data_IF_899259303156
#
_entry.id   IF_899259303156
#
_cell.length_a   1.000
_cell.length_b   1.000
_cell.length_c   1.000
_cell.angle_alpha   90.00
_cell.angle_beta   90.00
_cell.angle_gamma   90.00
#
_symmetry.space_group_name_H-M   'P 1'
#
loop_
_entity.id
_entity.type
_entity.pdbx_description
1 polymer ?
#
# COMPACT_ATOMS: atom_id res chain seq x y z
N UNK A 1 -28.55 30.76 8.41
CA UNK A 1 -28.30 29.43 9.24
C UNK A 1 -28.53 28.64 7.99
N UNK A 2 -28.95 28.69 7.41
CA UNK A 2 -29.44 27.63 5.60
C UNK A 2 -28.42 27.55 5.12
N UNK A 3 -28.31 28.81 4.44
CA UNK A 3 -27.21 28.63 3.47
C UNK A 3 -25.71 28.95 4.19
N UNK A 4 -25.49 29.01 5.09
CA UNK A 4 -24.01 28.59 5.96
C UNK A 4 -24.26 26.88 5.99
N UNK A 5 -24.65 26.13 6.61
CA UNK A 5 -25.13 24.70 5.98
C UNK A 5 -25.01 23.88 5.00
N UNK A 6 -25.41 24.67 4.14
CA UNK A 6 -25.55 24.75 2.78
C UNK A 6 -23.66 24.97 2.05
N UNK A 7 -23.27 26.04 2.65
CA UNK A 7 -22.20 26.36 2.20
C UNK A 7 -20.68 25.31 2.32
N UNK A 8 -21.06 24.60 3.87
CA UNK A 8 -20.41 23.70 4.61
C UNK A 8 -20.68 22.49 3.96
N UNK A 9 -22.01 21.83 3.62
CA UNK A 9 -22.35 21.14 3.02
C UNK A 9 -21.29 20.86 1.59
N UNK A 10 -21.06 21.68 0.82
CA UNK A 10 -20.64 21.85 -0.22
C UNK A 10 -19.63 21.88 -0.38
N UNK A 11 -18.57 22.54 0.55
CA UNK A 11 -16.98 22.10 1.29
C UNK A 11 -16.41 20.95 1.41
N UNK A 12 -17.40 20.43 2.33
CA UNK A 12 -17.28 19.01 2.35
C UNK A 12 -17.63 18.00 1.50
N UNK A 13 -18.43 17.96 0.16
CA UNK A 13 -18.26 17.31 -0.74
C UNK A 13 -17.17 17.31 -1.58
N UNK A 14 -16.62 18.43 -1.58
CA UNK A 14 -15.29 19.06 -2.40
C UNK A 14 -14.07 18.52 -1.82
N UNK A 15 -14.11 18.74 -0.65
CA UNK A 15 -12.95 18.01 0.00
C UNK A 15 -13.04 16.78 0.09
N UNK A 16 -13.94 15.80 0.41
CA UNK A 16 -14.43 14.36 0.06
C UNK A 16 -13.50 14.00 -1.33
N UNK A 17 -14.32 14.58 -1.84
CA UNK A 17 -13.81 14.21 -3.49
C UNK A 17 -12.66 14.54 -4.05
N UNK A 18 -11.65 15.24 -3.21
CA UNK A 18 -10.33 15.67 -3.17
C UNK A 18 -9.65 14.46 -3.01
N UNK A 19 -9.90 14.09 -1.49
CA UNK A 19 -9.13 13.39 -0.89
C UNK A 19 -9.51 11.91 -1.32
N UNK A 20 -10.54 11.71 -1.90
CA UNK A 20 -10.72 10.35 -2.98
C UNK A 20 -9.32 10.30 -3.99
N UNK A 21 -8.97 11.40 -5.28
CA UNK A 21 -8.40 11.61 -5.67
C UNK A 21 -6.84 11.35 -5.38
N UNK A 22 -6.64 12.44 -4.37
CA UNK A 22 -4.95 12.05 -3.80
C UNK A 22 -4.76 10.66 -3.52
N UNK A 23 -5.78 10.01 -2.72
CA UNK A 23 -5.49 8.59 -2.29
C UNK A 23 -5.45 7.61 -3.37
N UNK A 24 -6.20 8.05 -4.39
CA UNK A 24 -6.24 7.28 -6.03
C UNK A 24 -4.77 7.12 -6.10
N UNK A 25 -3.75 8.52 -6.57
CA UNK A 25 -3.01 8.95 -6.91
C UNK A 25 -1.88 9.11 -6.16
N UNK A 26 -1.70 8.69 -4.32
CA UNK A 26 -0.72 7.87 -3.83
C UNK A 26 -0.86 6.28 -3.66
N UNK A 27 -1.86 5.64 -4.22
CA UNK A 27 -2.20 3.98 -4.61
C UNK A 27 -1.08 3.82 -5.67
N UNK A 28 -1.22 4.41 -6.62
CA UNK A 28 -0.78 4.51 -8.13
C UNK A 28 0.56 4.88 -7.83
N UNK A 29 1.44 6.05 -7.23
CA UNK A 29 2.80 6.43 -7.00
C UNK A 29 3.12 5.42 -6.25
N UNK A 30 2.56 4.88 -4.88
CA UNK A 30 3.55 3.27 -4.42
C UNK A 30 3.58 2.31 -4.73
N UNK A 31 2.58 2.35 -6.31
CA UNK A 31 2.84 0.71 -6.75
C UNK A 31 4.03 1.03 -7.78
N UNK A 32 4.53 2.13 -8.35
CA UNK A 32 5.56 2.96 -9.11
C UNK A 32 6.50 2.43 -7.96
N UNK A 33 6.70 3.07 -7.35
CA UNK A 33 7.93 2.82 -6.42
C UNK A 33 8.11 1.49 -5.87
N UNK A 34 7.39 0.38 -5.06
CA UNK A 34 7.17 -0.40 -5.29
C UNK A 34 7.61 -1.50 -6.21
N UNK A 35 7.03 -1.46 -7.50
CA UNK A 35 8.04 -2.00 -8.59
C UNK A 35 9.68 -2.07 -8.68
N UNK A 36 9.81 -0.83 -8.55
CA UNK A 36 11.41 -0.40 -9.21
C UNK A 36 12.04 -0.68 -7.54
N UNK A 37 11.54 -0.45 -6.53
CA UNK A 37 12.23 -1.37 -5.10
C UNK A 37 12.52 -2.44 -4.99
N UNK A 38 11.17 -3.28 -5.95
CA UNK A 38 11.12 -5.27 -5.49
C UNK A 38 12.20 -4.96 -6.32
N UNK A 39 12.50 -4.84 -7.74
CA UNK A 39 13.53 -4.78 -8.64
C UNK A 39 15.26 -4.85 -8.58
N UNK A 40 15.68 -3.45 -7.95
CA UNK A 40 16.37 -3.18 -7.31
C UNK A 40 17.11 -4.35 -6.15
N UNK A 41 15.56 -4.34 -5.03
CA UNK A 41 16.14 -5.47 -3.94
C UNK A 41 16.07 -6.78 -4.45
N UNK A 42 15.80 -7.02 -5.79
CA UNK A 42 16.16 -8.60 -6.31
C UNK A 42 17.86 -8.84 -7.08
N UNK A 43 18.07 -7.11 -7.44
CA UNK A 43 19.36 -7.21 -7.80
C UNK A 43 20.21 -7.81 -6.90
N UNK A 44 20.38 -6.78 -5.95
CA UNK A 44 20.94 -6.86 -4.56
C UNK A 44 21.08 -8.39 -3.94
N UNK A 45 19.96 -8.65 -3.69
CA UNK A 45 20.13 -10.06 -3.58
C UNK A 45 20.92 -11.10 -3.84
N UNK A 46 20.69 -10.88 -5.20
CA UNK A 46 21.57 -11.80 -6.44
C UNK A 46 22.99 -11.74 -6.51
N UNK A 47 23.32 -10.08 -6.39
CA UNK A 47 25.07 -10.13 -6.06
C UNK A 47 25.00 -10.05 -4.98
N UNK A 48 24.59 -10.27 -4.13
CA UNK A 48 25.48 -10.52 -2.18
C UNK A 48 25.14 -12.62 -2.52
N UNK A 49 24.45 -12.91 -2.88
CA UNK A 49 24.66 -14.09 -2.89
C UNK A 49 25.43 -15.19 -4.14
N UNK A 50 26.07 -14.20 -4.95
CA UNK A 50 26.71 -14.25 -5.88
C UNK A 50 28.64 -13.83 -4.97
N UNK A 51 28.50 -12.92 -4.40
CA UNK A 51 29.88 -12.69 -3.78
C UNK A 51 30.00 -13.95 -2.30
N UNK A 52 28.79 -14.23 -2.19
CA UNK A 52 29.08 -15.27 -0.78
C UNK A 52 29.26 -16.28 -1.12
N UNK A 53 28.86 -17.02 -2.62
CA UNK A 53 29.29 -18.46 -3.48
C UNK A 53 30.72 -18.17 -3.58
N UNK A 54 31.42 -17.44 -4.03
CA UNK A 54 32.63 -16.78 -4.53
C UNK A 54 33.91 -16.98 -3.06
N UNK A 55 33.02 -15.77 -2.03
CA UNK A 55 34.03 -16.76 -0.68
C UNK A 55 33.62 -17.84 -0.48
N UNK A 56 32.55 -18.44 -0.53
CA UNK A 56 32.51 -19.65 0.49
C UNK A 56 33.06 -20.82 -0.77
N UNK A 57 33.62 -20.85 -2.02
CA UNK A 57 34.27 -21.60 -2.81
C UNK A 57 35.69 -21.55 -2.70
N UNK A 58 36.05 -20.55 -2.55
CA UNK A 58 37.41 -20.07 -3.20
C UNK A 58 38.04 -19.84 -1.83
N UNK A 59 37.43 -18.80 -0.89
CA UNK A 59 38.36 -18.75 0.54
C UNK A 59 37.79 -20.03 1.47
N UNK A 60 36.80 -20.55 1.38
CA UNK A 60 36.35 -21.51 2.67
C UNK A 60 36.72 -22.89 1.99
N UNK A 61 36.74 -23.48 0.50
CA UNK A 61 36.75 -24.47 0.15
C UNK A 61 35.92 -25.23 0.29
N UNK A 62 34.53 -24.64 0.93
CA UNK A 62 33.28 -25.59 1.02
C UNK A 62 32.46 -25.36 -0.40
N UNK A 63 31.37 -26.68 -0.33
CA UNK A 63 30.36 -26.16 -1.61
C UNK A 63 29.44 -26.24 -1.09
N UNK A 64 28.92 -24.88 -2.05
CA UNK A 64 27.80 -24.32 -1.70
C UNK A 64 26.60 -25.57 -1.73
N UNK A 65 25.64 -25.26 -0.58
CA UNK A 65 24.25 -25.50 -0.99
C UNK A 65 23.34 -24.52 -1.44
N UNK A 66 22.77 -24.46 -2.21
CA UNK A 66 21.82 -23.52 -2.87
C UNK A 66 20.89 -23.35 -1.79
N UNK A 67 20.27 -21.73 -1.36
CA UNK A 67 19.49 -21.50 -0.59
C UNK A 67 18.69 -21.42 -1.40
N UNK A 68 17.23 -22.02 -0.50
CA UNK A 68 15.68 -22.72 -1.10
C UNK A 68 15.19 -21.62 -1.93
N UNK A 69 14.43 -21.53 -2.98
CA UNK A 69 14.12 -20.93 -3.62
C UNK A 69 13.15 -20.01 -2.90
N UNK A 70 12.99 -18.87 -2.31
CA UNK A 70 11.66 -18.27 -1.42
C UNK A 70 11.92 -16.58 -1.86
N UNK A 71 12.72 -16.19 -2.72
CA UNK A 71 12.53 -14.74 -2.50
C UNK A 71 12.99 -14.90 -3.69
N UNK A 72 12.23 -14.70 -4.72
CA UNK A 72 11.69 -13.70 -5.85
C UNK A 72 10.53 -14.82 -6.84
N UNK A 73 9.26 -13.73 -6.54
CA UNK A 73 8.17 -14.23 -7.30
C UNK A 73 6.72 -13.49 -6.56
N UNK A 74 6.28 -13.90 -5.02
CA UNK A 74 5.27 -13.76 -4.89
C UNK A 74 4.74 -12.16 -4.22
N UNK A 75 5.77 -11.65 -3.85
CA UNK A 75 5.18 -10.23 -3.23
C UNK A 75 4.29 -9.43 -4.48
N UNK A 76 3.78 -9.65 -4.48
CA UNK A 76 3.12 -8.28 -5.05
C UNK A 76 3.34 -7.01 -4.13
N UNK A 77 2.92 -5.82 -4.52
CA UNK A 77 2.87 -5.02 -3.33
C UNK A 77 1.77 -5.31 -2.41
N UNK A 78 2.25 -4.90 -0.80
CA UNK A 78 1.35 -5.61 0.19
C UNK A 78 -0.28 -5.17 0.14
N UNK A 79 -1.23 -5.88 0.22
CA UNK A 79 -2.94 -5.39 -0.31
C UNK A 79 -3.04 -5.14 -1.89
N UNK A 80 -2.36 -6.00 -2.62
CA UNK A 80 -3.08 -6.20 -4.17
C UNK A 80 -4.07 -6.91 -4.25
N UNK A 81 -4.24 -7.62 -3.09
CA UNK A 81 -5.57 -9.06 -2.85
C UNK A 81 -6.71 -8.45 -2.09
N UNK A 82 -7.65 -7.82 -2.67
CA UNK A 82 -8.60 -7.12 -1.57
C UNK A 82 -8.56 -7.71 -0.62
N UNK A 83 -8.03 -7.29 0.24
CA UNK A 83 -8.63 -6.94 1.87
C UNK A 83 -7.96 -5.76 1.95
N UNK A 84 -9.47 -5.06 1.69
CA UNK A 84 -9.48 -3.12 2.28
C UNK A 84 -9.62 -3.38 3.90
N UNK A 85 -7.75 -3.52 4.44
CA UNK A 85 -7.86 -2.83 5.93
C UNK A 85 -8.56 -1.58 5.67
N UNK A 86 -10.22 -1.56 6.72
CA UNK A 86 -11.21 -0.12 6.67
C UNK A 86 -10.56 0.40 7.46
N UNK A 87 -9.60 1.38 6.94
CA UNK A 87 -9.04 2.77 7.41
C UNK A 87 -10.34 3.54 8.47
N UNK A 88 -9.75 3.62 9.38
CA UNK A 88 -10.59 4.22 10.72
C UNK A 88 -11.27 5.49 10.39
N UNK A 89 -10.98 6.26 8.85
CA UNK A 89 -12.17 7.62 8.92
C UNK A 89 -12.81 7.17 7.52
N UNK A 90 -12.67 5.34 7.07
CA UNK A 90 -13.79 4.97 6.12
C UNK A 90 -14.66 4.02 7.35
N UNK A 91 -14.38 3.69 8.30
CA UNK A 91 -15.34 3.39 9.00
C UNK A 91 -16.05 4.22 10.19
N UNK A 92 -15.58 5.69 10.39
CA UNK A 92 -15.97 6.74 10.84
C UNK A 92 -16.82 7.51 9.96
N UNK A 93 -16.87 7.59 8.47
CA UNK A 93 -17.71 8.03 7.70
C UNK A 93 -19.03 7.30 7.78
N UNK A 94 -18.64 5.79 7.41
CA UNK A 94 -20.07 5.19 7.23
C UNK A 94 -20.60 5.36 8.68
N UNK A 95 -20.35 5.35 9.84
CA UNK A 95 -20.77 5.46 11.02
C UNK A 95 -21.46 6.62 11.09
N UNK A 96 -21.07 7.19 10.87
CA UNK A 96 -21.84 9.33 10.58
C UNK A 96 -22.51 9.04 9.47
N UNK A 97 -22.89 8.62 8.31
CA UNK A 97 -23.85 8.77 7.64
C UNK A 97 -24.87 7.86 7.94
N UNK A 98 -25.01 6.21 8.86
CA UNK A 98 -25.55 5.35 9.45
C UNK A 98 -26.36 6.38 10.39
N UNK A 99 -25.18 7.11 11.41
CA UNK A 99 -26.10 8.15 12.06
C UNK A 99 -27.11 9.09 11.61
N UNK A 100 -26.92 9.47 10.23
CA UNK A 100 -27.41 10.69 9.77
C UNK A 100 -28.86 9.91 8.96
N UNK A 101 -29.19 8.70 9.34
CA UNK A 101 -30.28 7.82 8.70
C UNK A 101 -30.92 7.59 9.45
N UNK A 102 -30.74 7.32 10.82
CA UNK A 102 -31.73 7.01 12.23
C UNK A 102 -31.94 8.24 12.64
N UNK A 103 -31.83 9.72 12.31
CA UNK A 103 -32.82 10.44 12.94
C UNK A 103 -34.14 10.79 11.85
N UNK A 104 -35.31 9.86 12.54
CA UNK A 104 -36.61 10.10 12.12
C UNK A 104 -36.90 11.27 11.94
N UNK A 105 -37.28 11.83 11.20
CA UNK A 105 -38.39 13.33 10.95
C UNK A 105 -38.04 14.70 11.88
N UNK A 106 -36.85 15.32 11.08
CA UNK A 106 -37.72 16.75 10.97
C UNK A 106 -38.32 17.52 9.61
#
# INVERSE_FOLDING_TARGET
LESECERVAAQLRETRSRARCLASRAAEKFREVWIANEEEAGALIREALEAERLIRVQQLGTPREEPLPRVAGDAGPPGGGRREKRDAPQVAAELLEGAARELPGI
#
